data_IF_719776476590
#
_entry.id   IF_719776476590
#
_cell.length_a   1.000
_cell.length_b   1.000
_cell.length_c   1.000
_cell.angle_alpha   90.00
_cell.angle_beta   90.00
_cell.angle_gamma   90.00
#
_symmetry.space_group_name_H-M   'P 1'
#
loop_
_entity.id
_entity.type
_entity.pdbx_description
1 polymer ?
#
# COMPACT_ATOMS: atom_id res chain seq x y z
N UNK A 1 22.84 16.55 0.29
CA UNK A 1 23.29 15.68 -0.62
C UNK A 1 21.95 14.52 -0.84
N UNK A 2 21.83 14.19 0.20
CA UNK A 2 20.09 12.87 -0.05
C UNK A 2 19.07 13.45 -0.36
N UNK A 3 18.88 14.53 0.15
CA UNK A 3 17.75 15.24 -0.74
C UNK A 3 17.47 15.23 -1.91
N UNK A 4 18.23 15.37 -2.86
CA UNK A 4 17.97 15.95 -4.39
C UNK A 4 18.01 14.07 -4.84
N UNK A 5 18.63 13.17 -4.19
CA UNK A 5 18.75 11.68 -4.73
C UNK A 5 17.48 11.00 -4.24
N UNK A 6 16.58 11.78 -2.91
CA UNK A 6 15.43 10.61 -2.37
C UNK A 6 14.29 11.44 -3.47
N UNK A 7 14.57 12.66 -3.91
CA UNK A 7 13.16 13.06 -5.07
C UNK A 7 13.64 12.67 -6.51
N UNK A 8 14.29 12.69 -6.64
CA UNK A 8 14.98 11.92 -8.16
C UNK A 8 14.22 10.15 -7.79
N UNK A 9 14.50 9.27 -6.55
CA UNK A 9 13.98 8.42 -6.85
C UNK A 9 12.52 8.85 -6.60
N UNK A 10 11.85 9.54 -5.55
CA UNK A 10 10.14 9.73 -6.07
C UNK A 10 9.71 10.03 -7.13
N UNK A 11 10.54 10.73 -8.07
CA UNK A 11 9.89 11.13 -9.51
C UNK A 11 10.03 10.23 -9.99
N UNK A 12 11.00 8.86 -10.24
CA UNK A 12 11.00 7.60 -11.45
C UNK A 12 10.00 7.03 -10.92
N UNK A 13 9.44 6.55 -9.85
CA UNK A 13 8.83 5.39 -8.83
C UNK A 13 7.26 6.16 -9.41
N UNK A 14 7.06 7.60 -9.22
CA UNK A 14 5.80 8.46 -9.81
C UNK A 14 5.60 7.72 -11.16
N UNK A 15 6.37 8.54 -12.03
CA UNK A 15 6.24 8.32 -13.32
C UNK A 15 6.17 7.15 -14.10
N UNK A 16 6.68 5.88 -12.88
CA UNK A 16 6.70 4.43 -13.42
C UNK A 16 4.89 4.29 -13.42
N UNK A 17 4.64 3.19 -14.70
CA UNK A 17 3.33 3.01 -15.18
C UNK A 17 3.11 1.98 -14.35
N UNK A 18 4.14 1.03 -13.36
CA UNK A 18 4.37 -0.43 -12.67
C UNK A 18 3.25 0.14 -11.37
N UNK A 19 3.66 1.40 -11.13
CA UNK A 19 3.27 2.62 -9.43
C UNK A 19 1.63 2.48 -9.95
N UNK A 20 1.55 2.74 -11.37
CA UNK A 20 -0.21 3.00 -11.21
C UNK A 20 -0.94 1.65 -11.11
N UNK A 21 -0.77 0.56 -11.91
CA UNK A 21 -1.09 -0.38 -12.29
C UNK A 21 -1.09 -1.51 -10.96
N UNK A 22 -0.14 -0.91 -9.61
CA UNK A 22 -0.56 -1.65 -8.41
C UNK A 22 -1.30 -0.78 -7.64
N UNK A 23 -1.78 0.63 -8.21
CA UNK A 23 -3.38 1.17 -7.34
C UNK A 23 -4.30 0.70 -7.76
N UNK A 24 -4.35 0.56 -8.93
CA UNK A 24 -5.45 -0.70 -9.78
C UNK A 24 -5.57 -1.62 -9.08
N UNK A 25 -4.35 -2.74 -9.71
CA UNK A 25 -4.71 -4.17 -9.21
C UNK A 25 -5.24 -4.19 -7.61
N UNK A 26 -4.41 -3.09 -6.52
CA UNK A 26 -5.21 -3.25 -5.02
C UNK A 26 -6.64 -2.82 -5.22
N UNK A 27 -6.63 -1.84 -6.16
CA UNK A 27 -8.39 -1.37 -5.52
C UNK A 27 -9.20 -2.68 -6.42
N UNK A 28 -8.80 -3.40 -7.66
CA UNK A 28 -9.65 -4.42 -7.98
C UNK A 28 -9.80 -5.48 -7.46
N UNK A 29 -8.23 -6.22 -6.31
CA UNK A 29 -8.46 -7.05 -5.81
C UNK A 29 -9.19 -6.77 -4.71
N UNK A 30 -9.23 -5.58 -3.82
CA UNK A 30 -10.17 -5.23 -2.77
C UNK A 30 -11.65 -5.42 -3.48
N UNK A 31 -11.97 -4.93 -4.34
CA UNK A 31 -12.98 -5.15 -5.16
C UNK A 31 -13.87 -6.28 -5.79
N UNK A 32 -13.03 -7.56 -5.87
CA UNK A 32 -13.60 -9.18 -5.65
C UNK A 32 -14.37 -9.22 -4.92
N UNK A 33 -14.03 -8.75 -3.65
CA UNK A 33 -14.29 -9.03 -2.88
C UNK A 33 -16.32 -8.84 -2.49
N UNK A 34 -16.47 -7.74 -2.56
CA UNK A 34 -17.73 -6.91 -3.32
C UNK A 34 -18.62 -7.94 -4.09
N UNK A 35 -18.19 -8.44 -5.08
CA UNK A 35 -18.40 -9.56 -6.32
C UNK A 35 -18.96 -10.63 -5.53
N UNK A 36 -18.28 -11.33 -4.75
CA UNK A 36 -18.15 -12.93 -4.85
C UNK A 36 -19.55 -12.89 -3.11
N UNK A 37 -19.05 -11.44 -2.16
CA UNK A 37 -20.14 -12.13 -1.69
C UNK A 37 -21.27 -10.89 -1.56
N UNK A 38 -21.49 -10.30 -1.87
CA UNK A 38 -23.02 -8.84 -2.18
C UNK A 38 -23.45 -9.01 -1.10
N UNK A 39 -23.62 -9.53 -0.26
CA UNK A 39 -25.05 -9.76 1.39
C UNK A 39 -23.40 -9.83 2.17
N UNK A 40 -22.77 -10.09 2.08
CA UNK A 40 -22.13 -10.24 3.35
C UNK A 40 -21.97 -9.24 4.35
N UNK A 41 -21.66 -7.47 3.25
CA UNK A 41 -21.48 -6.43 3.77
C UNK A 41 -22.66 -5.88 3.66
N UNK A 42 -23.26 -4.88 4.71
CA UNK A 42 -24.39 -4.17 4.91
C UNK A 42 -23.84 -2.52 4.55
N UNK A 43 -22.66 -2.38 4.93
CA UNK A 43 -22.85 -0.75 4.62
C UNK A 43 -21.01 -0.83 3.89
N UNK A 44 -20.68 0.51 3.79
CA UNK A 44 -19.48 0.55 3.24
C UNK A 44 -18.25 0.28 4.31
N UNK A 45 -18.80 0.47 5.82
CA UNK A 45 -17.62 0.13 6.83
C UNK A 45 -17.19 -1.16 6.86
N UNK A 46 -18.43 -1.92 6.88
CA UNK A 46 -18.24 -3.06 7.06
C UNK A 46 -17.78 -3.93 5.74
N UNK A 47 -17.85 -3.32 4.52
CA UNK A 47 -17.29 -3.75 3.60
C UNK A 47 -15.55 -3.68 3.92
N UNK A 48 -15.09 -2.68 3.59
CA UNK A 48 -13.74 -2.76 4.51
C UNK A 48 -13.18 -3.56 5.59
N UNK A 49 -14.17 -3.57 6.29
CA UNK A 49 -13.76 -4.49 7.63
C UNK A 49 -13.59 -6.14 7.49
N UNK A 50 -14.54 -6.67 6.80
CA UNK A 50 -14.38 -7.79 5.84
C UNK A 50 -13.04 -8.03 4.94
N UNK A 51 -13.21 -7.26 4.20
CA UNK A 51 -11.76 -7.04 3.20
C UNK A 51 -10.42 -7.16 3.91
N UNK A 52 -10.57 -6.64 5.47
CA UNK A 52 -9.49 -6.88 6.45
C UNK A 52 -9.27 -8.12 7.41
N UNK A 53 -10.40 -8.52 7.12
CA UNK A 53 -10.57 -10.01 8.35
C UNK A 53 -10.70 -10.95 7.17
N UNK A 54 -10.59 -10.95 6.04
CA UNK A 54 -10.77 -12.29 4.85
C UNK A 54 -9.03 -12.54 4.99
N UNK A 55 -8.82 -13.09 5.60
CA UNK A 55 -7.06 -13.94 5.19
C UNK A 55 -6.87 -13.92 3.91
N UNK A 56 -7.37 -14.07 2.78
CA UNK A 56 -6.62 -14.11 1.19
C UNK A 56 -6.51 -13.26 0.94
N UNK A 57 -7.25 -12.04 0.99
CA UNK A 57 -7.24 -10.60 0.27
C UNK A 57 -6.16 -9.86 0.98
N UNK A 58 -5.95 -9.84 2.56
CA UNK A 58 -4.97 -9.53 2.96
C UNK A 58 -3.78 -9.50 3.31
N UNK A 59 -3.26 -10.93 2.30
CA UNK A 59 -1.95 -11.38 2.02
C UNK A 59 -1.85 -11.29 1.07
N UNK A 60 -2.39 -10.58 -0.36
CA UNK A 60 -2.18 -10.33 -1.38
C UNK A 60 -2.09 -8.63 -2.09
N UNK A 61 -2.70 -7.92 -1.05
CA UNK A 61 -2.45 -6.50 -1.32
C UNK A 61 -1.30 -6.16 -0.87
N UNK A 62 -0.23 -6.97 0.03
CA UNK A 62 0.86 -6.53 0.66
C UNK A 62 1.83 -6.37 -0.81
N UNK A 63 1.82 -7.66 -1.05
CA UNK A 63 2.35 -7.96 -2.80
C UNK A 63 2.80 -6.96 -3.84
N UNK A 64 1.27 -6.10 -4.07
CA UNK A 64 1.42 -5.25 -5.23
C UNK A 64 1.57 -4.24 -4.66
N UNK A 65 1.51 -3.64 -3.23
CA UNK A 65 2.35 -2.25 -2.44
C UNK A 65 3.61 -2.76 -2.75
N UNK A 66 4.08 -3.87 -2.96
CA UNK A 66 5.96 -3.74 -2.75
C UNK A 66 6.21 -3.72 -4.25
N UNK A 67 5.54 -4.22 -5.41
CA UNK A 67 6.17 -4.12 -6.96
C UNK A 67 6.34 -2.88 -7.60
N UNK A 68 6.01 -1.88 -7.23
CA UNK A 68 6.48 -0.52 -7.57
C UNK A 68 8.57 -0.46 -7.41
N UNK A 69 8.55 -0.85 -6.15
CA UNK A 69 9.70 -0.84 -5.58
C UNK A 69 10.75 -1.85 -6.40
N UNK A 70 9.97 -2.83 -5.83
CA UNK A 70 10.72 -4.15 -6.87
C UNK A 70 11.18 -4.27 -8.12
N UNK A 71 10.09 -3.91 -9.07
CA UNK A 71 10.40 -3.48 -10.11
C UNK A 71 11.73 -2.38 -10.55
N UNK A 72 11.80 -1.11 -9.32
CA UNK A 72 13.07 -0.39 -9.85
C UNK A 72 13.79 -0.62 -9.18
N UNK A 73 13.90 -1.30 -8.20
CA UNK A 73 15.51 -1.88 -8.01
C UNK A 73 16.01 -2.93 -8.60
N UNK A 74 14.85 -4.00 -9.24
CA UNK A 74 15.48 -5.41 -10.30
C UNK A 74 16.15 -4.50 -11.29
N UNK A 75 15.67 -3.26 -12.18
CA UNK A 75 16.41 -2.50 -13.52
C UNK A 75 17.36 -1.94 -12.43
N UNK A 76 17.58 -1.13 -11.29
CA UNK A 76 18.82 -0.73 -10.80
C UNK A 76 19.96 -2.15 -10.72
N UNK A 77 19.45 -3.11 -10.21
CA UNK A 77 20.21 -4.13 -10.51
C UNK A 77 21.13 -4.80 -11.61
N UNK A 78 20.32 -4.49 -12.49
CA UNK A 78 20.50 -5.15 -13.73
C UNK A 78 21.19 -4.33 -14.67
N UNK A 79 21.30 -3.15 -14.60
CA UNK A 79 21.80 -2.09 -15.64
C UNK A 79 23.38 -1.92 -15.34
N UNK A 80 23.42 -2.38 -13.36
CA UNK A 80 24.71 -2.18 -13.04
C UNK A 80 25.53 -0.90 -12.06
N UNK A 81 23.70 -0.08 -12.47
CA UNK A 81 23.56 1.48 -11.89
C UNK A 81 24.16 1.82 -10.70
N UNK A 82 23.95 0.46 -9.84
CA UNK A 82 24.14 0.68 -8.27
C UNK A 82 25.69 1.03 -7.95
N UNK A 83 26.94 0.58 -8.76
CA UNK A 83 28.58 0.56 -8.91
C UNK A 83 28.18 2.09 -8.69
N UNK A 84 27.91 2.72 -9.82
CA UNK A 84 28.13 4.26 -10.21
C UNK A 84 27.18 5.21 -9.22
N UNK A 85 26.40 4.83 -8.50
CA UNK A 85 25.62 5.57 -7.54
C UNK A 85 26.22 5.46 -6.25
N UNK A 86 27.00 4.21 -5.63
CA UNK A 86 27.56 4.30 -4.65
C UNK A 86 28.87 5.05 -4.54
N UNK A 87 29.61 5.46 -5.72
CA UNK A 87 30.46 6.01 -6.18
C UNK A 87 30.58 7.36 -6.16
N UNK A 88 29.20 7.80 -6.07
CA UNK A 88 28.81 9.33 -6.10
C UNK A 88 28.41 9.78 -4.94
N UNK A 89 27.59 8.48 -4.53
CA UNK A 89 27.06 9.30 -3.31
C UNK A 89 27.70 8.15 -1.72
N UNK A 90 27.55 8.89 -0.75
CA UNK A 90 28.06 7.50 0.47
C UNK A 90 26.85 6.23 0.36
N UNK A 91 27.26 5.13 0.51
CA UNK A 91 26.12 3.96 1.08
C UNK A 91 25.38 4.04 1.87
N UNK A 92 25.54 5.11 2.74
CA UNK A 92 24.75 5.32 3.68
C UNK A 92 23.15 6.14 3.33
N UNK A 93 23.83 7.36 2.22
CA UNK A 93 23.12 7.67 1.67
C UNK A 93 21.82 7.76 0.89
N UNK A 94 22.32 6.30 0.41
CA UNK A 94 21.82 5.52 -1.05
C UNK A 94 20.72 4.60 -0.11
N UNK A 95 21.12 3.58 0.57
CA UNK A 95 20.57 2.99 1.51
C UNK A 95 19.27 3.99 1.99
N UNK A 96 19.27 4.85 2.54
CA UNK A 96 18.92 5.49 3.37
C UNK A 96 17.20 6.40 2.27
N UNK A 97 17.64 7.11 1.35
CA UNK A 97 17.00 7.32 0.13
C UNK A 97 16.02 5.97 -0.73
N UNK A 98 16.73 5.22 -0.68
CA UNK A 98 15.90 3.45 -1.19
C UNK A 98 15.11 3.29 -0.06
N UNK A 99 15.25 3.03 1.56
CA UNK A 99 14.49 2.63 2.09
C UNK A 99 13.15 3.99 2.34
N UNK A 100 13.28 5.07 2.36
CA UNK A 100 12.61 5.75 2.20
C UNK A 100 11.71 6.11 0.78
N UNK A 101 12.15 5.81 -0.02
CA UNK A 101 11.20 5.68 -1.36
C UNK A 101 10.16 4.45 -1.33
N UNK A 102 10.77 3.34 -0.76
CA UNK A 102 10.40 2.02 -0.50
C UNK A 102 8.92 2.15 0.93
N UNK A 103 9.26 3.05 1.62
CA UNK A 103 8.17 3.20 2.48
C UNK A 103 7.02 3.79 1.92
N UNK A 104 7.19 5.33 1.44
CA UNK A 104 6.33 5.94 1.06
C UNK A 104 5.78 5.68 -0.55
N UNK A 105 6.24 4.71 -1.53
CA UNK A 105 5.35 4.28 -2.36
C UNK A 105 4.86 3.04 -2.18
N UNK A 106 4.88 2.24 -1.22
CA UNK A 106 4.12 1.43 -0.78
C UNK A 106 3.18 1.83 0.41
N UNK A 107 3.18 2.73 0.60
CA UNK A 107 1.83 3.12 1.70
C UNK A 107 1.12 3.72 0.65
N UNK A 108 1.40 4.66 -0.48
CA UNK A 108 0.79 5.37 -1.48
C UNK A 108 -0.26 4.43 -1.94
N UNK A 109 0.59 3.56 -2.45
CA UNK A 109 0.14 2.45 -3.38
C UNK A 109 -1.56 1.43 -2.67
N UNK A 110 -1.06 0.97 -1.63
CA UNK A 110 -1.78 0.91 -0.86
C UNK A 110 -3.09 1.79 -0.22
N UNK A 111 -2.63 2.55 0.47
CA UNK A 111 -3.86 3.91 0.69
C UNK A 111 -4.51 4.28 -0.77
N UNK A 112 -3.87 4.55 -1.53
CA UNK A 112 -4.68 5.40 -2.73
C UNK A 112 -5.85 4.13 -3.30
N UNK A 113 -5.10 2.93 -3.25
CA UNK A 113 -5.65 1.35 -3.92
C UNK A 113 -7.13 1.41 -2.73
N UNK A 114 -7.02 1.38 -1.97
CA UNK A 114 -8.17 1.31 -0.48
C UNK A 114 -8.64 2.97 -0.68
N UNK A 115 -8.67 3.66 -1.33
CA UNK A 115 -9.56 5.11 -1.23
C UNK A 115 -10.40 4.72 -2.12
N UNK A 116 -9.75 4.51 -3.58
CA UNK A 116 -10.62 3.93 -5.13
C UNK A 116 -11.22 2.79 -4.85
N UNK A 117 -10.97 2.00 -3.72
CA UNK A 117 -11.97 0.83 -3.35
C UNK A 117 -13.32 1.16 -2.51
N UNK A 118 -13.06 1.81 -1.41
CA UNK A 118 -14.05 2.66 -0.90
C UNK A 118 -14.79 4.01 -1.84
N UNK A 119 -14.34 4.32 -2.40
CA UNK A 119 -15.22 5.35 -3.50
C UNK A 119 -16.20 4.39 -4.56
N UNK A 120 -15.54 2.89 -5.05
CA UNK A 120 -16.28 2.12 -5.46
C UNK A 120 -17.38 1.52 -4.61
N UNK A 121 -17.19 1.15 -3.52
CA UNK A 121 -18.05 0.69 -2.55
C UNK A 121 -19.33 1.31 -1.77
N UNK A 122 -18.84 3.00 -1.68
CA UNK A 122 -19.50 4.17 -1.60
C UNK A 122 -20.41 4.38 -3.28
N UNK A 123 -20.27 3.68 -3.72
CA UNK A 123 -21.58 3.78 -4.95
C UNK A 123 -22.71 2.90 -5.04
N UNK A 124 -22.31 1.43 -4.32
CA UNK A 124 -22.98 1.14 -4.37
C UNK A 124 -24.04 0.50 -3.12
N UNK A 125 -23.11 0.67 -1.52
CA UNK A 125 -23.64 0.68 -0.50
C UNK A 125 -23.60 1.97 0.32
N UNK A 126 -24.33 2.29 1.56
CA UNK A 126 -24.46 3.53 1.99
C UNK A 126 -23.41 3.26 2.93
N UNK A 127 -23.31 4.79 3.44
CA UNK A 127 -21.74 4.73 4.03
C UNK A 127 -22.01 4.18 5.52
N UNK A 128 -22.76 4.67 6.25
CA UNK A 128 -22.99 3.45 7.47
C UNK A 128 -24.97 3.20 7.95
N UNK A 129 -24.63 2.23 8.22
CA UNK A 129 -26.35 2.09 8.27
C UNK A 129 -26.55 2.26 9.85
N UNK A 130 -25.20 2.24 10.59
CA UNK A 130 -25.32 1.95 12.52
C UNK A 130 -26.15 0.29 13.11
N UNK A 131 -25.24 -0.13 12.41
CA UNK A 131 -25.48 -1.82 12.80
C UNK A 131 -24.17 -1.85 12.98
N UNK A 132 -24.40 -2.17 14.62
CA UNK A 132 -23.50 -2.00 15.62
C UNK A 132 -22.11 -3.40 15.69
N UNK A 133 -21.22 -2.87 15.03
CA UNK A 133 -20.08 -3.75 15.48
C UNK A 133 -18.91 -2.42 16.34
N UNK A 134 -18.55 -3.08 17.86
CA UNK A 134 -18.16 -2.69 18.50
C UNK A 134 -17.01 -3.06 18.28
N UNK A 135 -16.18 -2.14 16.58
CA UNK A 135 -14.36 -2.21 16.94
C UNK A 135 -13.80 -1.30 17.08
N UNK A 136 -13.85 -1.70 18.91
CA UNK A 136 -12.41 -0.93 19.33
C UNK A 136 -11.07 -1.48 18.40
N UNK A 137 -10.39 -0.01 18.45
CA UNK A 137 -10.52 1.33 19.65
C UNK A 137 -11.09 1.88 18.98
N UNK A 138 -11.16 2.12 17.67
CA UNK A 138 -11.57 3.28 16.71
C UNK A 138 -13.11 3.69 16.30
N UNK A 139 -14.09 2.85 17.27
CA UNK A 139 -15.58 2.89 17.39
C UNK A 139 -15.95 4.47 17.66
N UNK A 140 -15.03 4.73 18.37
CA UNK A 140 -15.22 6.39 18.93
C UNK A 140 -16.23 7.15 17.80
N UNK A 141 -15.38 7.28 16.25
CA UNK A 141 -15.73 7.90 15.54
C UNK A 141 -16.74 7.82 14.61
N UNK A 142 -17.10 6.32 14.65
CA UNK A 142 -18.76 5.70 14.62
C UNK A 142 -19.99 6.09 15.27
N UNK A 143 -19.39 6.37 16.55
CA UNK A 143 -20.68 6.78 17.69
C UNK A 143 -20.29 8.24 17.58
N UNK A 144 -19.55 9.15 17.35
CA UNK A 144 -19.59 10.80 16.91
C UNK A 144 -20.06 11.40 15.57
N UNK A 145 -20.44 10.02 14.50
CA UNK A 145 -21.38 10.04 13.45
C UNK A 145 -20.51 10.60 12.25
N UNK A 146 -18.74 10.93 12.59
CA UNK A 146 -17.46 10.44 11.57
C UNK A 146 -16.74 9.23 10.98
N UNK A 147 -18.01 8.59 10.19
CA UNK A 147 -17.52 7.41 9.35
C UNK A 147 -16.47 7.51 8.21
N UNK A 148 -16.40 8.86 7.96
CA UNK A 148 -15.51 8.74 6.71
C UNK A 148 -13.78 8.80 7.43
N UNK A 149 -13.56 9.61 8.89
CA UNK A 149 -12.54 9.71 9.98
C UNK A 149 -12.36 8.18 10.16
N UNK A 150 -13.35 7.39 10.82
CA UNK A 150 -12.91 5.77 10.53
C UNK A 150 -12.56 5.19 9.63
N UNK A 151 -12.88 5.63 8.51
CA UNK A 151 -12.49 4.27 7.26
C UNK A 151 -10.98 4.90 6.87
N UNK A 152 -10.62 6.26 6.81
CA UNK A 152 -9.13 6.79 6.57
C UNK A 152 -8.19 6.69 7.73
N UNK A 153 -8.69 5.97 9.21
CA UNK A 153 -7.54 5.78 9.93
C UNK A 153 -7.61 4.40 9.99
N UNK A 154 -8.64 3.52 9.47
CA UNK A 154 -8.45 1.70 9.14
C UNK A 154 -7.69 1.28 7.81
N UNK A 155 -7.55 2.29 6.95
CA UNK A 155 -7.31 2.36 5.85
C UNK A 155 -5.59 3.06 5.80
N UNK A 156 -5.38 3.87 6.94
CA UNK A 156 -3.66 4.42 6.76
C UNK A 156 -2.89 3.17 7.59
N UNK A 157 -3.77 2.70 8.46
CA UNK A 157 -3.13 1.74 9.39
C UNK A 157 -2.89 0.29 8.32
N UNK A 158 -3.65 -0.23 7.82
CA UNK A 158 -3.46 -1.45 6.95
C UNK A 158 -2.02 -0.95 5.98
N UNK A 159 -1.99 0.28 5.63
CA UNK A 159 -1.79 0.83 4.82
C UNK A 159 0.28 0.93 5.26
N UNK A 160 -0.04 1.41 6.54
CA UNK A 160 1.33 1.14 7.50
C UNK A 160 2.11 -0.22 7.47
N UNK A 161 1.15 -1.46 7.60
CA UNK A 161 1.36 -2.81 7.89
C UNK A 161 1.94 -3.08 6.62
N UNK A 162 1.29 -3.01 5.52
CA UNK A 162 2.05 -3.14 4.14
C UNK A 162 3.59 -2.50 4.04
N UNK A 163 2.87 -1.48 4.12
CA UNK A 163 4.82 -0.60 4.31
C UNK A 163 5.84 -1.91 4.91
N UNK A 164 5.48 -2.22 6.44
CA UNK A 164 6.39 -2.55 6.96
C UNK A 164 6.42 -4.19 6.47
N UNK A 165 5.38 -4.98 5.63
CA UNK A 165 5.84 -6.09 4.77
C UNK A 165 6.90 -5.97 3.30
N UNK A 166 6.26 -4.88 2.47
CA UNK A 166 7.66 -4.32 1.74
C UNK A 166 9.46 -4.14 2.20
N UNK A 167 9.04 -3.47 3.52
CA UNK A 167 10.41 -3.39 4.52
C UNK A 167 11.19 -4.28 4.09
N UNK A 168 10.37 -5.75 4.35
CA UNK A 168 10.96 -7.35 5.36
C UNK A 168 11.40 -7.76 3.72
N UNK A 169 10.39 -7.42 2.51
CA UNK A 169 10.79 -7.70 1.06
C UNK A 169 11.89 -7.28 0.88
N UNK A 170 12.21 -6.03 0.97
CA UNK A 170 13.27 -5.17 0.69
C UNK A 170 14.40 -5.81 1.43
N UNK A 171 14.47 -5.84 2.56
CA UNK A 171 16.27 -6.60 3.65
C UNK A 171 15.70 -7.51 3.13
N UNK A 172 15.31 -8.67 2.89
CA UNK A 172 15.48 -10.40 1.72
C UNK A 172 16.29 -9.76 0.50
N UNK A 173 15.63 -9.32 -0.05
CA UNK A 173 16.41 -8.98 -1.32
C UNK A 173 17.93 -8.57 -1.24
N UNK A 174 17.89 -7.52 -0.50
CA UNK A 174 19.60 -7.31 -0.40
C UNK A 174 20.82 -8.85 0.80
N UNK A 175 19.95 -9.26 1.21
CA UNK A 175 20.77 -10.73 1.51
C UNK A 175 20.75 -11.93 0.71
N UNK A 176 19.55 -11.75 -0.17
CA UNK A 176 19.47 -13.22 -1.33
C UNK A 176 19.85 -12.07 -2.89
N UNK A 177 21.37 -11.56 -3.78
CA UNK A 177 21.20 -11.02 -4.42
C UNK A 177 20.95 -11.97 -5.74
N UNK A 178 20.98 -13.35 -5.90
CA UNK A 178 21.46 -14.00 -6.80
C UNK A 178 20.09 -14.80 -7.50
N UNK A 179 18.80 -14.53 -6.58
CA UNK A 179 17.76 -15.12 -7.38
C UNK A 179 16.83 -14.37 -8.51
N UNK A 180 17.62 -13.31 -8.91
CA UNK A 180 17.19 -12.89 -10.10
C UNK A 180 17.70 -12.79 -11.12
#
# INVERSE_FOLDING_TARGET
MGFRLWLSYMKKIFCSFIFWISIFLTAITASFHLYYEPNASVDTVDALLLLLHLDAFRKIIPLFAAFPFAAQFAKEWKSRMFDSIIYRSNVKSYATAQTVACVVSSFLVCFLGLLLFLGYARLQKPLYTGSFYPVAPYGIWLENGLPWMYLLIVSSIFSLSCTLWSMCGLALSAFFPNIY
#
